data_IF_175518358849
#
_entry.id   IF_175518358849
#
_cell.length_a   1.000
_cell.length_b   1.000
_cell.length_c   1.000
_cell.angle_alpha   90.00
_cell.angle_beta   90.00
_cell.angle_gamma   90.00
#
_symmetry.space_group_name_H-M   'P 1'
#
loop_
_entity.id
_entity.type
_entity.pdbx_description
1 polymer ?
#
# COMPACT_ATOMS: atom_id res chain seq x y z
N UNK A 1 13.82 -2.82 13.31
CA UNK A 1 13.95 -1.57 12.54
C UNK A 1 12.76 -0.97 12.05
N UNK A 2 11.88 0.63 13.09
CA UNK A 2 10.82 0.93 12.63
C UNK A 2 11.06 1.61 11.53
N UNK A 3 10.35 1.96 10.64
CA UNK A 3 10.08 3.07 9.59
C UNK A 3 10.94 3.98 9.97
N UNK A 4 10.18 4.52 11.01
CA UNK A 4 10.45 5.88 11.57
C UNK A 4 12.05 6.07 12.16
N UNK A 5 12.60 5.23 12.67
CA UNK A 5 14.26 5.35 12.88
C UNK A 5 15.03 5.40 11.46
N UNK A 6 14.75 4.53 10.13
CA UNK A 6 15.43 4.75 8.97
C UNK A 6 15.16 5.79 8.26
N UNK A 7 14.02 6.64 8.37
CA UNK A 7 13.77 7.85 7.84
C UNK A 7 14.16 9.32 8.30
N UNK A 8 14.64 8.83 9.79
CA UNK A 8 14.81 10.12 10.88
C UNK A 8 16.64 10.37 10.03
N UNK A 9 16.98 9.32 10.51
CA UNK A 9 18.77 9.23 10.74
C UNK A 9 18.96 9.76 9.26
N UNK A 10 18.12 9.99 7.96
CA UNK A 10 18.69 9.86 6.42
C UNK A 10 17.90 11.50 6.10
N UNK A 11 16.79 11.96 6.98
CA UNK A 11 16.25 12.75 6.45
C UNK A 11 17.16 14.47 6.90
N UNK A 12 17.78 15.26 6.47
CA UNK A 12 18.05 16.18 6.81
C UNK A 12 17.75 17.29 7.58
N UNK A 13 17.66 17.32 8.86
CA UNK A 13 16.46 18.11 9.89
C UNK A 13 16.34 19.89 9.23
N UNK A 14 17.39 20.40 8.56
CA UNK A 14 17.22 22.02 8.52
C UNK A 14 18.02 21.70 7.10
N UNK A 15 17.38 21.26 5.81
CA UNK A 15 18.12 21.55 4.15
C UNK A 15 18.38 23.29 3.93
N UNK A 16 19.57 23.68 3.78
CA UNK A 16 19.38 24.63 3.14
C UNK A 16 18.61 25.14 1.86
N UNK A 17 18.11 25.83 1.66
CA UNK A 17 17.15 26.46 0.12
C UNK A 17 17.42 27.43 -0.09
N UNK A 18 18.58 27.80 -0.30
CA UNK A 18 19.13 28.76 -0.72
C UNK A 18 18.94 28.93 -2.05
N UNK A 19 18.35 27.98 -3.06
CA UNK A 19 17.83 27.97 -4.63
C UNK A 19 17.20 27.32 -5.07
N UNK A 20 16.34 27.29 -6.15
CA UNK A 20 15.39 26.28 -5.99
C UNK A 20 15.87 24.94 -7.22
N UNK A 21 17.15 25.03 -7.49
CA UNK A 21 17.96 23.75 -7.76
C UNK A 21 18.20 22.88 -6.48
N UNK A 22 18.38 23.69 -5.28
CA UNK A 22 18.62 22.73 -4.00
C UNK A 22 17.12 21.93 -3.35
N UNK A 23 16.18 23.05 -3.62
CA UNK A 23 14.91 22.43 -3.28
C UNK A 23 14.48 21.29 -3.90
N UNK A 24 14.68 20.96 -5.41
CA UNK A 24 14.43 19.94 -6.35
C UNK A 24 15.36 18.72 -5.83
N UNK A 25 16.28 18.95 -5.43
CA UNK A 25 17.82 18.07 -5.05
C UNK A 25 16.72 17.69 -3.59
N UNK A 26 16.57 18.01 -2.79
CA UNK A 26 16.41 18.17 -1.52
C UNK A 26 14.55 16.97 -1.81
N UNK A 27 14.20 17.34 -2.80
CA UNK A 27 12.77 16.45 -2.18
C UNK A 27 13.37 15.37 -3.34
N UNK A 28 13.77 15.10 -3.99
CA UNK A 28 14.53 13.81 -4.85
C UNK A 28 15.32 12.79 -3.99
N UNK A 29 16.03 13.76 -2.89
CA UNK A 29 16.26 12.81 -1.84
C UNK A 29 15.48 12.56 -0.53
N UNK A 30 14.39 13.19 -0.32
CA UNK A 30 13.28 12.82 0.59
C UNK A 30 12.49 11.57 -0.22
N UNK A 31 12.52 11.83 -1.38
CA UNK A 31 11.43 10.84 -2.30
C UNK A 31 12.47 9.21 -2.20
N UNK A 32 13.76 9.39 -1.99
CA UNK A 32 14.17 8.17 -2.41
C UNK A 32 14.24 7.63 -1.20
N UNK A 33 14.66 8.33 0.08
CA UNK A 33 14.59 7.79 1.58
C UNK A 33 13.23 7.18 2.11
N UNK A 34 12.38 8.09 1.64
CA UNK A 34 10.77 7.19 2.07
C UNK A 34 10.52 6.16 1.03
N UNK A 35 10.57 5.88 -0.28
CA UNK A 35 11.04 4.80 -1.03
C UNK A 35 11.89 3.43 -0.72
N UNK A 36 13.03 3.79 0.24
CA UNK A 36 13.85 2.89 0.55
C UNK A 36 13.40 2.29 1.48
N UNK A 37 13.21 2.80 3.07
CA UNK A 37 11.78 2.72 3.91
C UNK A 37 11.11 2.17 3.47
N UNK A 38 10.23 2.24 2.71
CA UNK A 38 9.13 1.50 2.26
C UNK A 38 9.50 0.31 1.60
N UNK A 39 10.39 -0.25 0.83
CA UNK A 39 10.98 -1.03 0.89
C UNK A 39 11.44 -2.06 1.65
N UNK A 40 12.23 -1.41 2.41
CA UNK A 40 12.93 -2.65 4.01
C UNK A 40 11.85 -2.57 4.30
N UNK A 41 10.75 -1.93 4.93
CA UNK A 41 9.87 -2.17 5.64
C UNK A 41 8.73 -3.67 5.15
N UNK A 42 8.48 -3.10 3.96
CA UNK A 42 7.69 -3.90 3.41
C UNK A 42 7.98 -5.52 2.79
N UNK A 43 7.32 -6.05 3.25
CA UNK A 43 7.42 -7.49 2.80
C UNK A 43 7.07 -7.71 0.85
N UNK A 44 6.43 -6.55 0.19
CA UNK A 44 6.26 -6.76 -1.13
C UNK A 44 7.50 -6.89 -1.69
N UNK A 45 6.88 -7.31 -2.83
CA UNK A 45 8.40 -7.58 -4.27
C UNK A 45 8.32 -5.58 -4.22
N UNK A 46 9.79 -5.51 -4.48
CA UNK A 46 10.59 -4.20 -4.47
C UNK A 46 9.88 -2.89 -5.24
N UNK A 47 8.97 -2.26 -5.05
CA UNK A 47 8.14 -1.36 -5.24
C UNK A 47 9.38 -0.10 -6.82
N UNK A 48 9.54 -0.81 -7.77
CA UNK A 48 10.20 -0.66 -8.89
C UNK A 48 9.23 -0.34 -10.12
N UNK A 49 8.57 0.84 -10.02
CA UNK A 49 7.54 0.93 -11.03
C UNK A 49 6.73 1.80 -10.92
N UNK A 50 5.43 2.42 -11.99
CA UNK A 50 4.31 3.08 -11.84
C UNK A 50 3.31 2.03 -10.29
N UNK A 51 2.84 2.25 -9.75
CA UNK A 51 1.92 1.76 -9.00
C UNK A 51 1.12 0.90 -9.66
N UNK A 52 1.30 -0.18 -9.53
CA UNK A 52 0.62 -1.60 -9.80
C UNK A 52 -0.79 -1.47 -9.97
N UNK A 53 -1.73 -0.93 -10.56
CA UNK A 53 -3.34 -0.88 -10.26
C UNK A 53 -3.44 -2.49 -9.92
N UNK A 54 -4.84 -2.95 -9.17
CA UNK A 54 -5.23 -4.07 -9.21
C UNK A 54 -5.93 -4.39 -10.72
N UNK A 55 -6.51 -5.29 -11.18
CA UNK A 55 -7.09 -5.17 -12.42
C UNK A 55 -8.58 -5.47 -11.68
N UNK A 56 -9.55 -4.40 -12.55
CA UNK A 56 -10.81 -4.45 -12.80
C UNK A 56 -12.05 -5.68 -11.27
N UNK A 57 -11.11 -6.71 -12.14
CA UNK A 57 -11.62 -7.90 -11.48
C UNK A 57 -11.83 -8.23 -9.55
N UNK A 58 -10.25 -8.03 -8.92
CA UNK A 58 -10.39 -7.81 -7.94
C UNK A 58 -10.66 -6.66 -7.42
N UNK A 59 -10.47 -5.42 -7.32
CA UNK A 59 -10.99 -4.11 -7.34
C UNK A 59 -12.27 -4.12 -7.10
N UNK A 60 -13.43 -4.86 -8.08
CA UNK A 60 -14.93 -5.14 -7.70
C UNK A 60 -14.88 -5.90 -6.47
N UNK A 61 -14.36 -7.00 -6.69
CA UNK A 61 -14.77 -8.37 -5.50
C UNK A 61 -14.10 -7.41 -4.22
N UNK A 62 -13.48 -6.48 -3.74
CA UNK A 62 -12.63 -5.68 -2.74
C UNK A 62 -13.91 -4.66 -2.34
N UNK A 63 -14.89 -4.26 -3.32
CA UNK A 63 -15.75 -3.12 -3.20
C UNK A 63 -17.06 -3.75 -2.91
N UNK A 64 -17.59 -4.66 -3.10
CA UNK A 64 -18.36 -5.52 -2.56
C UNK A 64 -17.73 -6.38 -1.00
N UNK A 65 -17.29 -6.90 -0.93
CA UNK A 65 -17.01 -7.07 0.37
C UNK A 65 -16.56 -6.25 1.37
N UNK A 66 -16.32 -4.71 1.14
CA UNK A 66 -16.64 -4.18 1.75
C UNK A 66 -17.64 -3.19 1.97
N UNK A 67 -18.90 -3.22 1.14
CA UNK A 67 -20.00 -3.00 1.38
C UNK A 67 -20.85 -4.06 2.07
N UNK A 68 -20.67 -5.81 1.57
CA UNK A 68 -20.79 -6.84 3.05
C UNK A 68 -20.42 -6.28 4.74
N UNK A 69 -19.45 -5.71 4.47
CA UNK A 69 -18.93 -5.54 6.44
C UNK A 69 -19.62 -4.35 6.70
N UNK A 70 -20.16 -3.13 5.97
CA UNK A 70 -20.47 -1.97 6.67
C UNK A 70 -21.81 -2.66 6.81
N UNK A 71 -22.92 -3.88 5.81
CA UNK A 71 -24.04 -3.99 6.17
C UNK A 71 -23.75 -4.86 7.42
N UNK A 72 -22.83 -5.65 7.79
CA UNK A 72 -22.55 -6.37 8.59
C UNK A 72 -22.85 -5.72 10.34
N UNK A 73 -21.88 -4.81 10.04
CA UNK A 73 -22.20 -3.51 11.21
C UNK A 73 -23.17 -3.19 11.37
N UNK A 74 -24.09 -2.85 10.77
CA UNK A 74 -25.17 -2.50 10.84
C UNK A 74 -26.34 -3.71 11.23
N UNK A 75 -26.18 -4.51 10.71
CA UNK A 75 -27.52 -6.02 11.29
C UNK A 75 -26.82 -6.83 11.63
N UNK A 76 -25.56 -7.49 11.99
CA UNK A 76 -24.98 -8.13 13.31
C UNK A 76 -24.93 -9.70 12.58
N UNK A 77 -25.89 -9.35 11.19
CA UNK A 77 -26.27 -11.17 10.44
C UNK A 77 -25.31 -11.83 10.28
N UNK A 78 -24.80 -13.78 10.59
CA UNK A 78 -23.75 -13.87 10.38
C UNK A 78 -23.33 -14.45 9.19
N UNK A 79 -24.69 -14.33 7.77
CA UNK A 79 -24.66 -14.51 6.39
C UNK A 79 -23.72 -13.42 5.65
N UNK A 80 -23.68 -12.19 6.49
CA UNK A 80 -22.76 -11.41 6.19
C UNK A 80 -21.18 -11.70 6.18
N UNK A 81 -21.15 -11.94 7.48
CA UNK A 81 -19.50 -12.43 8.19
C UNK A 81 -19.16 -13.86 7.09
N UNK A 82 -19.86 -14.74 6.84
CA UNK A 82 -19.27 -16.03 6.10
C UNK A 82 -19.45 -15.18 4.74
N UNK A 83 -19.84 -14.16 3.72
CA UNK A 83 -20.01 -14.17 2.66
C UNK A 83 -18.77 -13.15 2.64
N UNK A 84 -18.59 -12.53 3.76
CA UNK A 84 -17.36 -11.56 3.60
C UNK A 84 -16.04 -12.19 4.07
N UNK A 85 -16.12 -13.15 4.67
CA UNK A 85 -14.61 -14.38 4.72
C UNK A 85 -14.84 -15.35 3.38
N UNK A 86 -15.57 -15.54 3.11
CA UNK A 86 -15.57 -16.10 1.55
C UNK A 86 -14.43 -15.00 0.44
N UNK A 87 -15.19 -13.69 -0.06
CA UNK A 87 -14.91 -12.94 -0.64
C UNK A 87 -13.05 -12.67 -0.30
N UNK A 88 -12.83 -12.52 1.44
CA UNK A 88 -11.50 -11.88 1.89
C UNK A 88 -10.83 -13.65 1.11
N UNK A 89 -10.93 -14.11 1.32
CA UNK A 89 -10.24 -15.73 0.60
C UNK A 89 -9.99 -15.58 -0.88
N UNK A 90 -11.00 -14.96 -1.58
CA UNK A 90 -11.10 -15.34 -2.94
C UNK A 90 -10.30 -13.79 -3.58
N UNK A 91 -10.40 -12.60 -2.94
CA UNK A 91 -9.26 -12.05 -3.27
C UNK A 91 -8.19 -12.19 -2.94
N UNK A 92 -7.66 -13.02 -1.90
CA UNK A 92 -6.36 -13.63 -2.04
C UNK A 92 -5.62 -14.31 -2.96
N UNK A 93 -6.72 -15.30 -3.51
CA UNK A 93 -6.09 -16.21 -4.00
C UNK A 93 -6.31 -15.22 -6.12
N UNK A 94 -7.10 -14.32 -6.30
CA UNK A 94 -6.71 -13.87 -7.00
C UNK A 94 -5.25 -12.90 -7.17
N UNK A 95 -5.00 -12.21 -6.04
CA UNK A 95 -3.80 -11.56 -6.06
C UNK A 95 -2.69 -12.16 -6.26
N UNK A 96 -2.65 -13.54 -5.88
CA UNK A 96 -1.50 -14.63 -5.61
C UNK A 96 -1.63 -14.78 -7.07
N UNK A 97 -2.54 -15.42 -7.72
CA UNK A 97 -2.63 -15.49 -9.36
C UNK A 97 -2.35 -14.29 -10.30
N UNK A 98 -2.66 -13.25 -9.88
CA UNK A 98 -2.05 -12.36 -10.46
C UNK A 98 -0.68 -11.91 -10.44
N UNK A 99 0.09 -11.90 -9.28
CA UNK A 99 1.58 -11.67 -8.88
C UNK A 99 2.36 -12.64 -9.84
N UNK A 100 1.46 -14.09 -9.80
CA UNK A 100 2.47 -15.37 -10.47
C UNK A 100 2.42 -15.01 -12.55
N UNK A 101 1.35 -14.72 -12.85
CA UNK A 101 1.36 -14.40 -14.26
C UNK A 101 1.85 -12.68 -14.69
N UNK A 102 2.48 -12.09 -13.50
CA UNK A 102 2.66 -11.07 -14.30
C UNK A 102 4.74 -10.37 -13.15
#
# INVERSE_FOLDING_TARGET
>A
MKFYDITKEAIPGNPSTNSTKDIDEIIKKITAVIFTGINQYSKAKIINGPHRKLPPRITNKITLRNQIKKRRQITYDPRFKRKSTQLTNEIKADIKQHDQDS
#
